data_IF_444193214338
#
_entry.id   IF_444193214338
#
_cell.length_a   1.000
_cell.length_b   1.000
_cell.length_c   1.000
_cell.angle_alpha   90.00
_cell.angle_beta   90.00
_cell.angle_gamma   90.00
#
_symmetry.space_group_name_H-M   'P 1'
#
loop_
_entity.id
_entity.type
_entity.pdbx_description
1 polymer ?
#
# COMPACT_ATOMS: atom_id res chain seq x y z
N UNK A 1 -9.90 -20.73 -8.11
CA UNK A 1 -8.49 -19.70 -7.60
C UNK A 1 -9.07 -18.25 -7.96
N UNK A 2 -8.70 -17.47 -6.98
CA UNK A 2 -8.80 -16.26 -6.59
C UNK A 2 -8.53 -15.13 -7.54
N UNK A 3 -9.31 -14.39 -7.74
CA UNK A 3 -8.60 -13.26 -8.76
C UNK A 3 -8.10 -12.11 -7.51
N UNK A 4 -7.51 -11.28 -8.60
CA UNK A 4 -6.76 -10.16 -7.85
C UNK A 4 -6.68 -9.05 -8.38
N UNK A 5 -6.70 -7.96 -7.72
CA UNK A 5 -6.09 -6.73 -8.82
C UNK A 5 -4.94 -5.63 -7.79
N UNK A 6 -4.25 -5.13 -8.78
CA UNK A 6 -3.40 -4.18 -7.81
C UNK A 6 -3.42 -2.16 -8.37
N UNK A 7 -3.56 -1.90 -7.22
CA UNK A 7 -3.17 -0.01 -7.72
C UNK A 7 -2.38 0.42 -6.73
N UNK A 8 -1.15 1.18 -7.37
CA UNK A 8 -0.16 1.81 -7.34
C UNK A 8 -0.35 3.21 -7.38
N UNK A 9 0.04 3.95 -6.26
CA UNK A 9 0.11 5.74 -6.66
C UNK A 9 1.59 5.84 -7.14
N UNK A 10 1.70 6.88 -7.92
CA UNK A 10 3.11 7.44 -7.67
C UNK A 10 2.80 8.96 -7.38
N UNK A 11 4.26 10.14 -7.11
CA UNK A 11 4.40 10.92 -7.05
C UNK A 11 4.80 11.60 -8.28
N UNK A 12 4.24 12.61 -8.61
CA UNK A 12 5.06 13.93 -9.76
C UNK A 12 5.97 14.59 -9.37
N UNK A 13 7.50 14.22 -9.93
CA UNK A 13 8.40 15.94 -9.76
C UNK A 13 8.95 16.11 -10.65
N UNK A 14 9.16 17.09 -10.59
CA UNK A 14 10.23 17.73 -11.27
C UNK A 14 11.93 17.10 -11.54
N UNK A 15 12.11 16.71 -12.78
CA UNK A 15 13.47 16.41 -12.89
C UNK A 15 14.80 17.27 -12.24
N UNK A 16 14.46 18.47 -12.07
CA UNK A 16 15.68 19.25 -11.89
C UNK A 16 15.76 19.39 -10.56
N UNK A 17 14.53 19.71 -9.57
CA UNK A 17 14.05 20.28 -8.15
C UNK A 17 14.08 19.23 -7.66
N UNK A 18 13.59 17.69 -8.03
CA UNK A 18 13.04 16.89 -7.07
C UNK A 18 11.87 17.13 -6.09
N UNK A 19 11.27 18.52 -6.71
CA UNK A 19 10.06 18.68 -6.42
C UNK A 19 8.89 18.45 -6.81
N UNK A 20 7.32 18.12 -5.95
CA UNK A 20 6.29 17.65 -6.57
C UNK A 20 5.97 18.44 -6.89
N UNK A 21 5.06 18.44 -8.20
CA UNK A 21 4.81 18.98 -9.53
C UNK A 21 3.01 18.87 -9.73
N UNK A 22 2.47 20.21 -9.60
CA UNK A 22 0.92 19.97 -10.04
C UNK A 22 0.61 19.11 -11.13
N UNK A 23 0.51 18.41 -12.05
CA UNK A 23 0.97 17.88 -13.70
C UNK A 23 -0.22 16.79 -13.77
N UNK A 24 -0.95 16.18 -12.51
CA UNK A 24 -1.87 15.13 -12.79
C UNK A 24 -2.56 15.17 -13.95
N UNK A 25 -3.17 15.99 -14.41
CA UNK A 25 -3.99 15.92 -15.11
C UNK A 25 -3.66 16.35 -16.39
N UNK A 26 -2.40 16.92 -16.85
CA UNK A 26 -1.63 16.74 -18.18
C UNK A 26 -1.01 15.55 -18.43
N UNK A 27 -0.49 14.47 -17.02
CA UNK A 27 0.11 13.15 -16.99
C UNK A 27 -1.68 12.71 -17.65
N UNK A 28 -2.25 12.69 -16.70
CA UNK A 28 -3.54 11.91 -17.65
C UNK A 28 -4.13 12.01 -18.73
N UNK A 29 -4.19 13.00 -19.32
CA UNK A 29 -4.47 13.84 -20.66
C UNK A 29 -3.56 13.15 -21.71
N UNK A 30 -2.40 12.97 -21.16
CA UNK A 30 -1.39 12.59 -21.88
C UNK A 30 -1.16 10.73 -22.23
N UNK A 31 -1.85 10.43 -20.94
CA UNK A 31 -1.82 8.91 -21.58
C UNK A 31 -2.84 8.24 -21.91
N UNK A 32 -4.32 9.12 -22.31
CA UNK A 32 -5.80 8.90 -22.76
C UNK A 32 -5.21 8.83 -24.07
N UNK A 33 -4.34 9.75 -24.84
CA UNK A 33 -3.79 9.07 -26.21
C UNK A 33 -3.37 8.01 -26.15
N UNK A 34 -2.79 7.36 -25.63
CA UNK A 34 -2.41 6.29 -25.25
C UNK A 34 -3.12 4.56 -25.64
N UNK A 35 -3.57 4.00 -26.73
CA UNK A 35 -4.47 3.01 -27.41
C UNK A 35 -3.99 1.79 -26.55
N UNK A 36 -3.08 1.83 -25.35
CA UNK A 36 -2.74 0.64 -24.78
C UNK A 36 -3.63 0.77 -22.97
N UNK A 37 -3.78 2.01 -23.20
CA UNK A 37 -4.35 1.78 -21.37
C UNK A 37 -5.99 2.52 -21.59
N UNK A 38 -6.95 1.63 -20.78
CA UNK A 38 -7.80 1.91 -20.70
C UNK A 38 -8.77 2.83 -19.55
N UNK A 39 -9.99 3.60 -20.09
CA UNK A 39 -10.44 4.88 -19.64
C UNK A 39 -10.34 4.59 -17.57
N UNK A 40 -10.41 3.73 -16.85
CA UNK A 40 -10.36 3.87 -15.58
C UNK A 40 -9.10 3.16 -14.61
N UNK A 41 -8.12 2.88 -15.82
CA UNK A 41 -6.74 2.03 -15.47
C UNK A 41 -5.61 3.71 -14.80
N UNK A 42 -6.25 4.70 -14.98
CA UNK A 42 -5.01 5.94 -14.47
C UNK A 42 -6.41 6.75 -13.82
N UNK A 43 -6.06 6.99 -12.38
CA UNK A 43 -6.90 8.19 -11.83
C UNK A 43 -6.08 9.09 -11.43
N UNK A 44 -6.90 10.72 -11.07
CA UNK A 44 -6.11 11.59 -10.09
C UNK A 44 -6.36 11.36 -9.08
N UNK A 45 -5.44 11.18 -7.85
CA UNK A 45 -5.52 11.24 -6.89
C UNK A 45 -5.74 12.78 -5.75
N UNK A 46 -5.96 12.78 -4.47
CA UNK A 46 -5.62 13.73 -3.74
C UNK A 46 -5.52 15.46 -4.27
N UNK A 47 -3.92 15.13 -4.65
CA UNK A 47 -3.28 16.23 -4.65
C UNK A 47 -2.95 15.97 -6.25
N UNK A 48 -2.63 17.09 -6.76
CA UNK A 48 -2.77 17.36 -8.29
C UNK A 48 -1.63 17.14 -8.70
N UNK A 49 -0.19 17.00 -7.37
CA UNK A 49 1.26 16.09 -7.99
C UNK A 49 1.07 14.70 -7.70
N UNK A 50 0.07 13.68 -7.27
CA UNK A 50 -0.01 12.42 -7.77
C UNK A 50 -1.00 11.74 -8.42
N UNK A 51 -0.84 10.20 -9.46
CA UNK A 51 -1.64 9.84 -9.61
C UNK A 51 -1.55 8.29 -10.17
N UNK A 52 -2.89 7.67 -9.85
CA UNK A 52 -2.98 6.00 -9.31
C UNK A 52 -3.17 5.52 -10.72
N UNK A 53 -2.86 4.31 -10.66
CA UNK A 53 -3.13 3.27 -11.94
C UNK A 53 -3.62 2.17 -10.85
N UNK A 54 -4.43 1.13 -12.22
CA UNK A 54 -4.83 0.62 -11.00
C UNK A 54 -4.92 -0.98 -12.36
N UNK A 55 -4.47 -2.22 -12.15
CA UNK A 55 -4.40 -3.36 -12.84
C UNK A 55 -6.08 -3.63 -13.37
N UNK A 56 -6.79 -4.27 -14.29
CA UNK A 56 -8.09 -5.17 -14.29
C UNK A 56 -7.72 -6.14 -13.59
N UNK A 57 -8.92 -6.87 -13.27
CA UNK A 57 -9.22 -7.90 -12.46
C UNK A 57 -8.28 -9.30 -13.08
N UNK A 58 -7.31 -9.50 -12.61
CA UNK A 58 -6.31 -10.23 -12.86
C UNK A 58 -6.22 -11.97 -12.50
N UNK A 59 -6.02 -13.26 -13.06
CA UNK A 59 -6.84 -14.37 -12.71
C UNK A 59 -5.03 -15.06 -12.43
N UNK A 60 -4.05 -14.47 -12.42
CA UNK A 60 -2.36 -14.62 -12.09
C UNK A 60 -1.38 -13.69 -11.68
N UNK A 61 -0.32 -13.67 -11.37
CA UNK A 61 0.25 -13.05 -10.54
C UNK A 61 0.92 -12.76 -12.11
N UNK A 62 1.46 -13.38 -13.12
CA UNK A 62 2.11 -13.36 -14.66
C UNK A 62 1.16 -12.10 -15.24
N UNK A 63 0.61 -12.08 -15.34
CA UNK A 63 -1.31 -11.32 -15.75
C UNK A 63 -1.07 -9.47 -15.28
N UNK A 64 -0.55 -9.77 -14.18
CA UNK A 64 -0.55 -8.92 -13.05
C UNK A 64 0.39 -8.20 -13.33
N UNK A 65 1.43 -8.84 -13.39
CA UNK A 65 3.05 -8.27 -13.57
C UNK A 65 2.71 -7.71 -15.22
N UNK A 66 2.31 -8.13 -15.96
CA UNK A 66 2.20 -7.51 -17.44
C UNK A 66 1.67 -6.01 -17.76
N UNK A 67 0.57 -6.61 -16.35
CA UNK A 67 -0.56 -4.67 -16.64
C UNK A 67 0.09 -3.87 -15.71
N UNK A 68 1.27 -4.56 -14.89
CA UNK A 68 1.79 -3.61 -14.13
C UNK A 68 2.78 -2.89 -14.51
N UNK A 69 4.20 -3.92 -15.47
CA UNK A 69 4.92 -3.14 -16.03
C UNK A 69 4.25 -2.00 -17.38
N UNK A 70 3.21 -2.51 -18.31
CA UNK A 70 2.49 -1.67 -19.22
C UNK A 70 1.67 -0.06 -18.46
N UNK A 71 1.16 -0.49 -17.68
CA UNK A 71 0.49 0.75 -16.69
C UNK A 71 1.96 1.71 -16.70
N UNK A 72 2.78 0.97 -16.02
CA UNK A 72 4.47 1.96 -15.06
C UNK A 72 4.86 2.29 -16.46
N UNK A 73 4.69 1.57 -17.94
CA UNK A 73 5.86 2.34 -18.49
C UNK A 73 4.79 3.62 -19.54
N UNK A 74 3.66 3.14 -19.06
CA UNK A 74 2.65 4.26 -19.98
C UNK A 74 2.16 5.88 -19.20
N UNK A 75 2.25 5.67 -18.26
CA UNK A 75 1.98 6.71 -16.98
C UNK A 75 3.99 7.41 -16.71
N UNK A 76 4.88 6.80 -16.55
CA UNK A 76 6.02 7.03 -17.23
C UNK A 76 6.64 7.74 -18.01
N UNK A 77 6.07 7.26 -19.35
CA UNK A 77 5.92 8.37 -21.23
C UNK A 77 5.09 9.38 -20.92
N UNK A 78 4.30 9.12 -20.44
CA UNK A 78 3.39 10.25 -20.10
C UNK A 78 4.13 11.82 -19.35
N UNK A 79 3.79 11.23 -18.08
CA UNK A 79 5.04 12.03 -17.63
C UNK A 79 6.55 12.77 -18.06
N UNK A 80 7.03 12.16 -18.63
CA UNK A 80 8.08 12.71 -19.51
C UNK A 80 8.09 13.53 -20.38
N UNK A 81 6.56 13.60 -21.17
CA UNK A 81 5.62 14.09 -22.22
C UNK A 81 5.91 15.28 -21.71
N UNK A 82 5.22 15.39 -20.53
CA UNK A 82 4.43 16.45 -19.07
C UNK A 82 5.57 17.51 -18.95
N UNK A 83 6.65 16.98 -18.98
CA UNK A 83 7.92 17.60 -18.24
C UNK A 83 8.24 17.09 -16.39
N UNK A 84 7.84 16.06 -16.74
CA UNK A 84 7.81 15.23 -15.17
C UNK A 84 8.58 14.19 -15.29
N UNK A 85 8.85 13.70 -13.61
CA UNK A 85 8.99 12.22 -14.25
C UNK A 85 8.04 11.28 -12.63
N UNK A 86 7.54 10.32 -12.70
CA UNK A 86 6.95 9.53 -11.73
C UNK A 86 8.04 8.99 -10.75
N UNK A 87 7.72 9.06 -9.42
CA UNK A 87 8.47 7.95 -8.31
C UNK A 87 7.92 7.19 -7.63
N UNK A 88 8.27 6.19 -7.83
CA UNK A 88 7.77 5.09 -6.76
C UNK A 88 8.07 5.27 -5.36
N UNK A 89 7.75 6.14 -4.40
CA UNK A 89 8.64 6.27 -2.84
C UNK A 89 7.08 6.38 -2.27
N UNK A 90 7.05 5.52 -0.92
CA UNK A 90 5.73 5.94 -0.28
C UNK A 90 5.27 7.09 0.33
N UNK A 91 6.48 8.39 0.67
CA UNK A 91 6.04 9.44 0.52
C UNK A 91 7.12 10.28 -0.12
N UNK A 92 6.66 11.72 -0.84
CA UNK A 92 7.29 12.99 -1.24
C UNK A 92 8.76 13.02 -0.13
N UNK A 93 10.30 12.87 -0.97
CA UNK A 93 11.19 13.06 -0.48
C UNK A 93 11.17 14.52 0.17
N UNK A 94 10.90 15.07 -0.70
CA UNK A 94 10.72 16.96 -0.74
C UNK A 94 9.87 17.75 -0.51
N UNK A 95 9.72 18.71 0.23
CA UNK A 95 8.37 19.40 0.00
C UNK A 95 8.71 20.60 -0.56
N UNK A 96 7.95 21.08 -1.02
CA UNK A 96 8.21 22.53 -1.46
C UNK A 96 7.90 23.86 -0.65
N UNK A 97 7.79 25.09 -0.68
CA UNK A 97 7.65 25.88 0.55
C UNK A 97 5.83 26.07 0.06
N UNK A 98 5.24 26.36 -1.05
CA UNK A 98 4.08 26.54 -1.07
C UNK A 98 3.19 24.61 -0.85
N UNK A 99 1.87 24.63 -0.24
CA UNK A 99 0.87 23.82 -0.81
C UNK A 99 0.89 23.33 -2.20
N UNK A 100 0.83 22.10 -2.56
CA UNK A 100 0.20 21.28 -3.72
C UNK A 100 -1.13 21.67 -4.06
N UNK A 101 -1.95 21.96 -5.18
CA UNK A 101 -3.35 21.91 -4.96
C UNK A 101 -4.02 20.85 -4.81
N UNK A 102 -5.60 20.76 -4.33
CA UNK A 102 -6.14 19.53 -4.16
C UNK A 102 -6.91 19.32 -5.63
N UNK A 103 -6.52 18.09 -6.16
CA UNK A 103 -7.52 18.12 -7.45
C UNK A 103 -9.17 18.74 -7.15
N UNK A 104 -9.61 19.15 -8.19
CA UNK A 104 -11.11 19.77 -8.22
C UNK A 104 -12.19 18.72 -8.02
N UNK A 105 -12.04 18.65 -7.45
CA UNK A 105 -13.32 16.94 -6.86
C UNK A 105 -14.01 17.57 -5.41
N UNK A 106 -15.47 17.65 -5.26
CA UNK A 106 -16.18 17.91 -4.50
C UNK A 106 -15.92 16.96 -2.98
N UNK A 107 -15.44 15.66 -3.11
CA UNK A 107 -14.73 14.94 -2.08
C UNK A 107 -13.47 15.31 -1.35
N UNK A 108 -12.64 15.82 -2.05
CA UNK A 108 -11.21 16.21 -1.67
C UNK A 108 -11.05 17.35 -1.34
N UNK A 109 -12.25 18.60 -2.11
CA UNK A 109 -12.38 20.28 -1.22
C UNK A 109 -12.95 19.79 0.11
N UNK A 110 -13.57 19.02 0.35
CA UNK A 110 -14.73 19.31 1.23
C UNK A 110 -13.33 18.53 2.77
N UNK A 111 -12.30 17.15 2.48
CA UNK A 111 -11.49 17.04 2.99
C UNK A 111 -10.44 18.28 3.24
N UNK A 112 -10.03 19.03 2.44
CA UNK A 112 -9.45 20.01 2.89
C UNK A 112 -9.62 20.78 3.78
N UNK A 113 -11.15 21.09 3.63
CA UNK A 113 -11.97 22.29 4.65
C UNK A 113 -11.93 21.92 6.00
N UNK A 114 -12.05 20.21 6.07
CA UNK A 114 -11.98 19.51 7.18
C UNK A 114 -10.60 19.75 8.10
N UNK A 115 -9.19 19.13 7.64
CA UNK A 115 -8.31 18.72 8.05
C UNK A 115 -7.38 19.26 6.69
N UNK A 116 -7.09 21.03 6.91
CA UNK A 116 -6.32 21.35 5.95
C UNK A 116 -4.99 20.82 5.77
N UNK A 117 -3.84 20.80 7.14
CA UNK A 117 -2.90 20.65 7.72
C UNK A 117 -2.56 18.79 7.30
N UNK A 118 -3.09 18.15 7.08
CA UNK A 118 -3.16 16.92 7.01
C UNK A 118 -3.41 16.53 5.39
N UNK A 119 -4.42 17.47 4.70
CA UNK A 119 -4.11 17.27 3.29
C UNK A 119 -3.22 17.32 2.37
N UNK A 120 -2.92 19.02 2.76
CA UNK A 120 -1.08 19.32 2.62
C UNK A 120 -0.16 18.68 2.90
N UNK A 121 -0.28 17.80 3.51
CA UNK A 121 1.25 16.89 3.84
C UNK A 121 0.31 15.48 3.30
N UNK A 122 -0.55 15.23 2.92
CA UNK A 122 -1.05 13.90 2.20
C UNK A 122 -0.35 13.67 0.81
N UNK A 123 0.94 13.59 1.28
CA UNK A 123 2.35 13.62 0.16
C UNK A 123 2.73 11.77 0.26
N UNK A 124 1.51 10.92 0.69
CA UNK A 124 1.34 9.76 0.78
C UNK A 124 1.34 8.60 -0.57
N UNK A 125 2.05 7.48 -0.87
CA UNK A 125 2.13 6.97 -1.92
C UNK A 125 1.76 5.25 -1.96
N UNK A 126 0.56 4.67 -2.01
CA UNK A 126 0.49 3.38 -1.74
C UNK A 126 0.59 2.49 -3.04
N UNK A 127 0.87 1.07 -2.32
CA UNK A 127 0.19 -0.12 -3.51
C UNK A 127 -1.05 -0.71 -2.59
N UNK A 128 -2.35 -0.77 -3.44
CA UNK A 128 -3.45 -1.53 -2.84
C UNK A 128 -3.28 -2.73 -3.15
N UNK A 129 -3.83 -3.98 -2.36
CA UNK A 129 -3.95 -4.88 -3.33
C UNK A 129 -5.15 -5.97 -2.98
N UNK A 130 -6.33 -5.70 -3.96
CA UNK A 130 -7.83 -6.51 -4.08
C UNK A 130 -7.34 -8.14 -4.22
N UNK A 131 -8.29 -8.55 -3.29
CA UNK A 131 -7.99 -9.96 -3.26
C UNK A 131 -9.80 -10.20 -3.43
N UNK A 132 -10.38 -11.04 -4.47
CA UNK A 132 -12.00 -11.61 -4.45
C UNK A 132 -12.54 -12.28 -3.11
N UNK A 133 -13.52 -12.35 -2.99
CA UNK A 133 -14.16 -12.76 -1.79
C UNK A 133 -15.58 -13.03 -1.93
N UNK A 134 -16.04 -14.47 -1.82
CA UNK A 134 -17.31 -15.20 -2.02
C UNK A 134 -18.37 -14.24 -1.65
N UNK A 135 -18.28 -13.62 -0.58
CA UNK A 135 -19.29 -12.68 -0.10
C UNK A 135 -18.83 -11.80 1.42
N UNK A 136 -19.54 -11.06 1.95
CA UNK A 136 -19.13 -10.02 2.59
C UNK A 136 -18.93 -10.61 4.16
N UNK A 137 -19.68 -11.84 4.59
CA UNK A 137 -19.37 -12.24 6.05
C UNK A 137 -18.17 -13.04 6.21
N UNK A 138 -17.72 -13.50 5.11
CA UNK A 138 -16.47 -13.94 4.70
C UNK A 138 -15.52 -13.52 4.53
N UNK A 139 -15.63 -12.32 4.00
CA UNK A 139 -15.01 -11.09 3.53
C UNK A 139 -14.31 -10.32 5.65
N UNK A 140 -15.46 -10.44 6.44
CA UNK A 140 -15.43 -9.77 7.97
C UNK A 140 -14.33 -11.05 8.47
N UNK A 141 -14.71 -11.88 8.15
CA UNK A 141 -13.91 -13.07 8.93
C UNK A 141 -12.74 -13.62 8.31
N UNK A 142 -12.11 -13.44 6.87
CA UNK A 142 -10.63 -13.04 6.62
C UNK A 142 -10.14 -11.51 6.95
N UNK A 143 -10.55 -10.53 7.28
CA UNK A 143 -10.47 -9.39 7.76
C UNK A 143 -9.70 -9.50 9.33
N UNK A 144 -10.49 -10.23 9.94
CA UNK A 144 -10.28 -10.54 11.11
C UNK A 144 -8.69 -11.30 11.70
N UNK A 145 -8.80 -12.49 10.22
CA UNK A 145 -7.31 -13.26 10.23
C UNK A 145 -6.20 -12.66 9.19
N UNK A 146 -6.55 -11.55 8.78
CA UNK A 146 -5.53 -10.74 8.02
C UNK A 146 -4.47 -9.89 8.94
N UNK A 147 -5.52 -9.02 9.98
CA UNK A 147 -4.78 -8.42 11.21
C UNK A 147 -3.29 -8.42 11.35
N UNK A 148 -3.40 -9.85 12.42
CA UNK A 148 -1.87 -9.87 12.79
C UNK A 148 -0.51 -9.74 11.88
N UNK A 149 -0.95 -9.90 10.40
CA UNK A 149 0.13 -10.02 9.78
C UNK A 149 0.41 -8.85 8.77
N UNK A 150 -0.68 -7.74 8.95
CA UNK A 150 -0.33 -6.36 8.63
C UNK A 150 0.77 -5.51 9.23
N UNK A 151 1.39 -5.84 10.19
CA UNK A 151 2.03 -4.81 10.77
C UNK A 151 3.82 -6.04 9.70
N UNK A 152 3.66 -7.30 9.68
CA UNK A 152 4.64 -7.99 8.47
C UNK A 152 4.87 -7.32 7.62
N UNK A 153 3.83 -6.94 6.37
CA UNK A 153 3.50 -6.17 5.66
C UNK A 153 3.92 -5.11 5.23
N UNK A 154 3.72 -4.55 6.29
CA UNK A 154 4.17 -2.63 6.63
C UNK A 154 5.76 -2.53 6.59
N UNK A 155 6.53 -3.94 8.11
CA UNK A 155 7.83 -3.75 7.60
C UNK A 155 8.39 -4.39 6.46
N UNK A 156 7.78 -5.36 5.68
CA UNK A 156 8.59 -5.59 4.50
C UNK A 156 8.42 -4.36 3.38
N UNK A 157 7.40 -3.82 3.33
CA UNK A 157 6.92 -2.53 2.13
C UNK A 157 7.86 -1.39 2.42
N UNK A 158 8.11 -1.17 3.41
CA UNK A 158 8.99 0.60 3.97
C UNK A 158 9.38 1.12 2.53
N UNK A 159 9.07 2.09 1.63
CA UNK A 159 9.23 2.25 1.15
C UNK A 159 9.42 4.30 1.06
N UNK A 160 9.23 4.80 2.20
CA UNK A 160 9.04 6.21 3.22
C UNK A 160 10.42 6.44 3.91
N UNK A 161 11.41 6.45 3.93
CA UNK A 161 12.33 6.83 4.80
C UNK A 161 12.15 8.62 4.82
N UNK A 162 12.75 9.24 3.75
CA UNK A 162 12.70 10.39 3.44
C UNK A 162 11.20 11.46 3.76
N UNK A 163 11.19 12.61 4.99
CA UNK A 163 10.66 13.68 4.77
C UNK A 163 11.05 15.02 4.88
N UNK A 164 10.56 15.77 3.64
CA UNK A 164 11.25 17.41 3.99
C UNK A 164 12.52 17.46 3.86
N UNK A 165 13.16 16.25 3.24
CA UNK A 165 14.79 16.58 2.71
C UNK A 165 15.85 15.74 3.71
N UNK A 166 14.08 14.83 4.78
CA UNK A 166 15.59 14.52 6.12
C UNK A 166 15.07 12.74 5.94
N UNK A 167 15.84 12.20 6.22
CA UNK A 167 15.67 11.15 7.17
C UNK A 167 15.03 10.73 8.38
N UNK A 168 13.74 10.45 8.39
CA UNK A 168 12.73 10.60 9.72
C UNK A 168 13.11 9.18 10.66
N UNK A 169 13.91 8.49 10.46
CA UNK A 169 14.26 7.24 11.22
C UNK A 169 13.23 5.77 10.99
N UNK A 170 11.99 6.49 10.17
CA UNK A 170 11.13 4.92 9.95
C UNK A 170 11.46 4.71 8.78
N UNK A 171 11.09 3.35 8.25
CA UNK A 171 10.55 2.40 6.99
C UNK A 171 9.76 2.90 6.21
N UNK A 172 8.80 3.43 7.14
CA UNK A 172 7.13 3.70 6.12
C UNK A 172 7.01 4.59 7.15
N UNK A 173 7.01 6.11 6.55
CA UNK A 173 7.01 7.34 7.62
C UNK A 173 5.39 7.70 6.93
N UNK A 174 4.87 6.69 5.55
CA UNK A 174 3.71 6.79 5.21
C UNK A 174 2.61 6.39 6.70
N UNK A 175 2.92 5.18 6.87
CA UNK A 175 2.46 4.69 8.11
C UNK A 175 1.85 5.75 8.99
N UNK A 176 3.12 6.55 9.37
CA UNK A 176 3.16 7.72 10.40
C UNK A 176 1.89 8.82 10.35
N UNK A 177 1.71 9.01 8.78
CA UNK A 177 1.01 10.16 8.05
C UNK A 177 -0.21 9.90 8.46
N UNK A 178 -0.39 8.66 7.81
CA UNK A 178 -2.29 8.01 7.84
C UNK A 178 -2.48 7.87 9.35
N UNK A 179 -1.51 7.44 10.56
CA UNK A 179 -2.10 7.36 12.15
C UNK A 179 -2.68 8.82 12.63
N UNK A 180 -2.29 9.70 11.88
CA UNK A 180 -2.84 11.03 12.26
C UNK A 180 -4.70 10.91 11.82
N UNK A 181 -5.16 10.30 11.10
CA UNK A 181 -6.95 10.23 10.51
C UNK A 181 -7.41 9.69 11.73
N UNK A 182 -8.92 10.19 11.78
CA UNK A 182 -9.41 9.62 12.85
C UNK A 182 -9.65 8.22 12.89
N UNK A 183 -9.90 7.34 11.71
CA UNK A 183 -9.96 5.89 11.83
C UNK A 183 -9.01 5.58 10.65
N UNK A 184 -7.84 5.08 11.21
CA UNK A 184 -6.88 3.93 10.81
C UNK A 184 -5.88 3.09 11.36
N UNK A 185 -5.05 2.74 10.22
CA UNK A 185 -4.21 1.90 11.47
C UNK A 185 -4.75 0.31 11.01
N UNK A 186 -4.34 -0.65 11.56
CA UNK A 186 -4.80 -2.48 11.34
C UNK A 186 -6.50 -1.93 12.15
N UNK A 187 -7.24 -2.52 11.04
CA UNK A 187 -9.07 -2.75 11.61
C UNK A 187 -9.27 -3.67 13.22
N UNK A 188 -9.89 -3.05 13.36
CA UNK A 188 -10.30 -3.96 14.79
C UNK A 188 -10.75 -5.22 14.25
N UNK A 189 -11.03 -5.90 15.56
CA UNK A 189 -11.84 -7.29 15.42
C UNK A 189 -13.06 -7.23 15.23
N UNK A 190 -14.03 -7.46 14.81
CA UNK A 190 -14.80 -7.38 14.63
C UNK A 190 -16.03 -9.32 14.66
N UNK A 191 -17.35 -9.17 15.65
CA UNK A 191 -17.52 -9.87 15.70
C UNK A 191 -18.14 -10.98 14.48
N UNK A 192 -19.01 -10.09 13.25
CA UNK A 192 -19.54 -10.96 12.17
C UNK A 192 -19.97 -9.40 11.62
N UNK A 193 -20.43 -9.67 10.42
CA UNK A 193 -20.43 -8.26 9.18
C UNK A 193 -21.20 -7.40 10.09
N UNK A 194 -22.61 -8.22 11.06
CA UNK A 194 -23.78 -7.12 12.05
C UNK A 194 -22.76 -6.12 12.60
N UNK A 195 -21.77 -6.59 13.54
CA UNK A 195 -20.71 -5.77 14.47
C UNK A 195 -20.13 -4.81 13.28
N UNK A 196 -19.26 -5.10 12.21
CA UNK A 196 -19.02 -4.20 11.49
C UNK A 196 -19.01 -2.89 10.39
N UNK A 197 -21.01 -3.57 10.06
CA UNK A 197 -22.05 -2.39 10.12
C UNK A 197 -22.39 -1.89 10.65
N UNK A 198 -22.66 -2.17 12.05
CA UNK A 198 -23.07 -1.22 13.40
C UNK A 198 -21.85 -0.43 13.79
N UNK A 199 -20.65 -0.85 14.15
CA UNK A 199 -19.79 0.29 14.11
C UNK A 199 -19.18 1.25 13.35
N UNK A 200 -19.08 1.28 11.83
CA UNK A 200 -19.35 1.94 10.73
C UNK A 200 -19.98 2.78 10.84
N UNK A 201 -21.19 2.50 11.04
CA UNK A 201 -22.48 3.46 11.09
C UNK A 201 -22.42 4.45 12.14
N UNK A 202 -21.95 3.59 13.78
CA UNK A 202 -21.25 4.32 14.48
C UNK A 202 -20.68 5.78 14.12
N UNK A 203 -19.39 5.49 13.99
CA UNK A 203 -18.80 6.39 13.40
C UNK A 203 -19.07 7.30 12.43
N UNK A 204 -19.96 6.86 11.11
CA UNK A 204 -20.36 7.78 10.47
C UNK A 204 -21.35 8.98 10.91
N UNK A 205 -22.67 8.33 11.68
CA UNK A 205 -23.57 8.67 12.89
C UNK A 205 -22.66 10.07 13.91
N UNK A 206 -21.69 9.56 14.44
CA UNK A 206 -21.21 10.68 15.30
C UNK A 206 -20.06 11.33 14.17
N UNK A 207 -20.40 11.33 12.79
CA UNK A 207 -19.20 12.77 11.86
C UNK A 207 -17.75 12.49 12.28
N UNK A 208 -17.42 11.44 12.65
CA UNK A 208 -15.84 10.77 12.98
C UNK A 208 -15.64 11.05 11.39
N UNK A 209 -15.99 10.48 10.36
CA UNK A 209 -15.77 10.26 9.14
C UNK A 209 -17.08 10.88 8.38
N UNK A 210 -16.61 10.86 6.89
CA UNK A 210 -18.15 11.44 6.55
C UNK A 210 -18.70 10.27 5.70
N UNK A 211 -17.81 8.96 4.97
CA UNK A 211 -18.19 8.08 4.06
C UNK A 211 -17.38 7.53 4.47
N UNK A 212 -17.92 6.23 4.29
CA UNK A 212 -16.46 4.95 4.28
C UNK A 212 -15.29 4.60 3.82
N UNK A 213 -15.13 5.64 2.45
CA UNK A 213 -13.90 5.95 1.61
C UNK A 213 -12.59 6.48 2.39
N UNK A 214 -13.00 6.94 3.70
CA UNK A 214 -12.37 7.40 5.07
C UNK A 214 -11.98 6.43 6.27
N UNK A 215 -12.33 5.51 6.08
CA UNK A 215 -11.91 4.00 6.73
C UNK A 215 -10.42 3.77 6.27
N UNK A 216 -9.47 4.29 6.74
CA UNK A 216 -8.19 4.46 6.34
C UNK A 216 -7.24 3.29 7.32
N UNK A 217 -8.22 1.86 6.63
CA UNK A 217 -7.86 1.07 7.70
C UNK A 217 -6.52 0.39 6.66
N UNK A 218 -5.71 -0.42 7.17
CA UNK A 218 -4.86 -0.90 6.45
C UNK A 218 -5.07 -2.42 5.85
N UNK A 219 -6.26 -2.93 6.20
CA UNK A 219 -7.30 -3.93 5.30
C UNK A 219 -8.64 -3.36 5.93
N UNK A 220 -9.20 -3.73 4.47
CA UNK A 220 -11.02 -3.46 4.51
C UNK A 220 -11.95 -4.33 3.93
N UNK A 221 -13.08 -4.15 3.98
CA UNK A 221 -13.76 -4.38 2.38
C UNK A 221 -13.98 -3.20 2.02
N UNK A 222 -13.75 -3.32 0.49
CA UNK A 222 -13.68 -2.94 -0.67
C UNK A 222 -15.69 -3.01 -0.77
N UNK A 223 -15.90 -0.84 -0.92
CA UNK A 223 -17.25 -0.90 -1.13
C UNK A 223 -17.83 -1.13 -1.99
N UNK A 224 -16.57 -1.26 -3.51
CA UNK A 224 -16.65 -1.30 -4.51
C UNK A 224 -16.53 -2.43 -5.47
N UNK A 225 -15.84 -3.16 -5.08
CA UNK A 225 -15.62 -4.61 -5.36
C UNK A 225 -15.68 -5.42 -4.35
N UNK A 226 -16.26 -7.02 -4.55
CA UNK A 226 -16.29 -8.06 -4.00
C UNK A 226 -15.22 -8.64 -3.58
N UNK A 227 -14.22 -7.90 -2.34
CA UNK A 227 -12.69 -8.22 -2.30
C UNK A 227 -12.49 -7.42 -0.85
N UNK A 228 -11.54 -8.16 -0.30
CA UNK A 228 -10.48 -7.80 0.54
C UNK A 228 -9.43 -6.94 -0.02
N UNK A 229 -9.45 -5.61 0.63
CA UNK A 229 -8.70 -4.39 -0.35
C UNK A 229 -7.61 -4.29 0.95
N UNK A 230 -5.98 -4.88 0.69
CA UNK A 230 -4.82 -4.25 1.76
C UNK A 230 -4.24 -3.18 1.40
N UNK A 231 -4.46 -2.41 2.23
CA UNK A 231 -4.02 -0.89 1.53
C UNK A 231 -2.16 -0.16 2.52
N UNK A 232 -2.17 -1.27 3.38
CA UNK A 232 -0.98 -1.20 4.13
C UNK A 232 0.34 -0.72 3.54
N UNK A 233 0.53 -1.42 2.09
CA UNK A 233 2.02 -1.15 1.96
C UNK A 233 2.32 0.42 1.52
N UNK A 234 3.61 0.96 1.05
CA UNK A 234 3.98 1.70 0.11
C UNK A 234 4.09 1.28 -1.17
N UNK A 235 3.97 2.37 -1.93
CA UNK A 235 4.33 1.71 -3.45
C UNK A 235 5.46 1.03 -3.31
N UNK A 236 5.89 0.45 -4.61
CA UNK A 236 7.23 -0.53 -4.36
C UNK A 236 7.87 -0.05 -5.89
N UNK A 237 9.37 -0.10 -5.59
CA UNK A 237 10.53 0.32 -6.65
C UNK A 237 10.34 -0.24 -7.79
N UNK A 238 9.47 -1.38 -7.73
CA UNK A 238 9.99 -2.44 -9.13
C UNK A 238 8.60 -3.39 -9.02
N UNK A 239 8.43 -3.70 -10.28
CA UNK A 239 7.40 -4.34 -10.52
C UNK A 239 7.02 -5.71 -10.19
N UNK A 240 8.08 -6.19 -9.73
CA UNK A 240 8.02 -7.66 -9.51
C UNK A 240 7.81 -7.82 -8.16
N UNK A 241 8.46 -6.35 -6.97
CA UNK A 241 8.07 -6.97 -5.55
C UNK A 241 6.76 -6.75 -5.35
N UNK A 242 5.94 -5.51 -6.05
CA UNK A 242 4.29 -5.53 -6.16
C UNK A 242 3.73 -6.49 -6.71
N UNK A 243 4.42 -7.50 -7.49
CA UNK A 243 3.72 -9.03 -7.86
C UNK A 243 3.94 -10.05 -6.80
N UNK A 244 4.94 -9.81 -5.94
CA UNK A 244 5.30 -10.61 -4.77
C UNK A 244 4.61 -10.27 -3.49
N UNK A 245 4.14 -8.89 -3.41
CA UNK A 245 3.25 -8.64 -2.35
C UNK A 245 1.48 -9.21 -2.94
N UNK A 246 1.53 -9.16 -3.82
CA UNK A 246 0.40 -9.43 -4.43
C UNK A 246 0.04 -10.97 -4.02
N UNK A 247 0.98 -11.65 -4.56
CA UNK A 247 0.88 -13.23 -4.17
C UNK A 247 1.12 -12.97 -2.89
N UNK A 248 1.54 -12.48 -2.24
CA UNK A 248 1.74 -12.95 -0.41
C UNK A 248 0.08 -12.29 0.15
N UNK A 249 -0.74 -11.34 -0.13
CA UNK A 249 -1.59 -10.90 0.05
C UNK A 249 -2.72 -11.73 -0.46
N UNK A 250 -2.72 -12.41 -1.60
CA UNK A 250 -3.60 -13.28 -2.37
C UNK A 250 -3.06 -15.12 -1.30
N UNK A 251 -2.37 -15.38 -1.27
CA UNK A 251 -2.01 -16.37 -0.30
C UNK A 251 -2.69 -16.16 1.39
N UNK A 252 -2.38 -14.85 1.80
CA UNK A 252 -3.27 -14.82 2.89
C UNK A 252 -4.53 -15.00 3.24
N UNK A 253 -5.34 -14.55 1.89
CA UNK A 253 -6.28 -14.51 1.98
C UNK A 253 -7.26 -15.57 1.63
N UNK A 254 -6.15 -16.60 0.74
CA UNK A 254 -6.97 -17.77 0.62
C UNK A 254 -6.29 -18.48 1.71
N UNK A 255 -5.48 -18.53 2.79
CA UNK A 255 -5.54 -19.24 3.85
C UNK A 255 -6.70 -19.08 4.98
N UNK A 256 -7.14 -17.77 5.01
CA UNK A 256 -8.24 -17.29 5.71
C UNK A 256 -9.62 -17.58 5.46
N UNK A 257 -9.74 -17.93 4.39
CA UNK A 257 -11.26 -18.48 3.40
C UNK A 257 -10.77 -19.55 4.00
N UNK A 258 -9.69 -20.73 3.94
CA UNK A 258 -9.67 -21.94 4.14
C UNK A 258 -10.12 -22.12 5.69
N UNK A 259 -9.36 -21.51 6.17
CA UNK A 259 -8.91 -21.49 8.23
C UNK A 259 -10.74 -21.70 8.34
N UNK A 260 -11.57 -20.51 7.89
CA UNK A 260 -12.81 -19.77 8.19
C UNK A 260 -13.54 -21.03 7.90
N UNK A 261 -13.67 -21.51 6.58
CA UNK A 261 -14.00 -22.80 6.34
C UNK A 261 -14.23 -24.21 7.21
N UNK A 262 -12.86 -24.69 7.78
CA UNK A 262 -12.42 -25.25 8.29
C UNK A 262 -13.05 -25.16 9.98
N UNK A 263 -13.47 -24.36 10.05
CA UNK A 263 -13.66 -23.69 11.60
C UNK A 263 -12.33 -23.52 12.54
N UNK A 264 -11.55 -23.19 12.23
CA UNK A 264 -10.49 -22.82 13.02
C UNK A 264 -10.50 -21.25 13.40
N UNK A 265 -10.08 -21.10 14.75
CA UNK A 265 -10.12 -19.69 15.14
C UNK A 265 -9.49 -18.69 14.93
N UNK A 266 -9.34 -17.83 14.46
CA UNK A 266 -8.31 -16.41 14.51
C UNK A 266 -7.24 -16.28 15.44
N UNK A 267 -6.12 -15.98 15.45
CA UNK A 267 -5.01 -15.93 16.11
C UNK A 267 -5.69 -14.72 16.99
N UNK A 268 -5.51 -15.05 18.78
CA UNK A 268 -6.17 -13.72 19.15
C UNK A 268 -5.14 -12.51 19.45
N UNK A 269 -5.44 -11.82 19.32
CA UNK A 269 -4.29 -10.60 19.19
C UNK A 269 -4.86 -9.07 19.88
N UNK A 270 -4.44 -9.39 20.33
CA UNK A 270 -4.61 -7.49 21.64
C UNK A 270 -4.29 -6.56 21.28
N UNK A 271 -5.42 -5.51 21.28
CA UNK A 271 -5.52 -4.14 19.72
C UNK A 271 -4.32 -3.20 19.92
N UNK A 272 -4.02 -2.97 21.40
CA UNK A 272 -2.93 -2.42 21.94
C UNK A 272 -1.26 -3.23 21.31
N UNK A 273 -1.29 -4.32 20.96
CA UNK A 273 0.18 -4.98 21.03
C UNK A 273 0.30 -5.32 19.44
N UNK A 274 -1.24 -4.68 18.60
CA UNK A 274 -1.70 -4.78 16.88
C UNK A 274 -0.71 -3.24 17.09
N UNK A 275 -1.43 -2.59 17.49
CA UNK A 275 -1.03 -0.97 16.78
C UNK A 275 0.94 -0.83 17.10
N UNK A 276 0.99 -1.11 18.61
CA UNK A 276 2.74 -1.38 18.83
C UNK A 276 3.38 -2.18 17.99
N UNK A 277 2.94 -3.12 17.41
CA UNK A 277 3.76 -4.40 16.24
C UNK A 277 3.86 -3.11 14.96
N UNK A 278 2.78 -2.55 14.65
CA UNK A 278 2.31 -1.48 13.43
C UNK A 278 3.77 -0.08 13.80
N UNK A 279 3.47 0.22 15.05
CA UNK A 279 4.50 1.45 14.65
C UNK A 279 5.74 0.58 14.70
N UNK A 280 6.04 -0.22 15.47
CA UNK A 280 7.31 -0.97 15.21
C UNK A 280 7.93 -1.50 13.46
N UNK A 281 7.18 -1.90 13.22
CA UNK A 281 6.93 -2.39 11.94
C UNK A 281 7.22 -0.89 10.88
N UNK A 282 6.83 0.26 11.30
CA UNK A 282 6.88 1.03 10.34
C UNK A 282 8.49 2.04 10.84
N UNK A 283 8.31 1.66 11.47
CA UNK A 283 10.02 2.43 12.18
C UNK A 283 11.29 1.53 11.59
N UNK A 284 11.09 0.02 12.22
CA UNK A 284 12.59 -0.42 11.56
C UNK A 284 12.62 -1.16 10.10
N UNK A 285 11.24 -1.56 9.94
CA UNK A 285 11.08 -2.13 8.60
C UNK A 285 11.82 -4.15 8.73
N UNK A 286 12.80 -4.42 8.50
CA UNK A 286 13.17 -5.82 8.61
C UNK A 286 14.45 -5.85 9.10
N UNK A 287 14.45 -4.32 9.97
CA UNK A 287 16.06 -4.04 11.17
C UNK A 287 15.67 -4.99 12.16
N UNK A 288 16.41 -6.10 12.41
CA UNK A 288 16.46 -6.60 13.94
C UNK A 288 15.16 -7.70 13.86
N UNK A 289 14.53 -7.30 14.79
CA UNK A 289 13.01 -8.35 15.57
C UNK A 289 11.82 -6.99 14.81
N UNK A 290 10.67 -8.28 14.71
CA UNK A 290 9.24 -7.74 14.56
C UNK A 290 8.40 -8.72 15.49
N UNK A 291 7.44 -8.06 16.00
CA UNK A 291 6.18 -8.42 16.47
C UNK A 291 5.40 -9.52 15.86
N UNK A 292 5.50 -11.20 16.08
CA UNK A 292 4.81 -12.18 15.08
C UNK A 292 3.24 -11.95 15.51
N UNK A 293 2.40 -12.68 14.74
CA UNK A 293 0.66 -12.66 15.19
C UNK A 293 0.59 -13.12 16.19
N UNK A 294 1.37 -14.20 16.35
CA UNK A 294 1.02 -14.61 18.18
C UNK A 294 1.35 -13.49 19.27
N UNK A 295 1.66 -12.49 19.15
CA UNK A 295 2.53 -11.23 20.13
C UNK A 295 3.90 -11.55 20.57
N UNK A 296 4.38 -12.22 19.76
CA UNK A 296 6.08 -12.58 20.33
C UNK A 296 7.43 -12.23 19.45
N UNK A 297 8.56 -11.41 20.36
CA UNK A 297 8.93 -10.63 19.81
C UNK A 297 10.29 -11.93 18.98
N UNK A 298 10.10 -11.48 17.60
CA UNK A 298 10.99 -12.45 17.36
C UNK A 298 12.24 -12.06 15.52
N UNK A 299 13.24 -12.90 15.54
CA UNK A 299 14.24 -12.19 14.01
C UNK A 299 13.10 -11.72 12.67
N UNK A 300 13.13 -10.78 11.87
CA UNK A 300 12.75 -10.07 11.22
C UNK A 300 12.21 -11.30 9.71
N UNK A 301 13.75 -11.98 9.66
CA UNK A 301 14.07 -12.96 9.05
C UNK A 301 12.98 -14.40 9.05
N UNK A 302 12.66 -14.63 10.72
CA UNK A 302 12.30 -16.02 11.15
C UNK A 302 10.55 -15.89 10.81
N UNK A 303 9.75 -14.41 11.22
CA UNK A 303 8.95 -14.13 11.04
C UNK A 303 8.33 -13.96 9.52
N UNK A 304 9.17 -13.23 8.64
CA UNK A 304 8.95 -13.77 7.46
C UNK A 304 8.83 -14.97 6.97
N UNK A 305 9.66 -15.46 7.19
CA UNK A 305 9.53 -17.47 7.06
C UNK A 305 8.38 -18.08 7.50
N UNK A 306 8.17 -17.41 8.71
CA UNK A 306 6.84 -18.22 9.29
C UNK A 306 5.56 -17.97 8.59
N UNK A 307 5.15 -16.43 7.95
CA UNK A 307 4.61 -15.97 6.90
C UNK A 307 4.30 -16.91 5.54
N UNK A 308 5.54 -17.18 5.33
CA UNK A 308 5.81 -17.54 3.73
C UNK A 308 5.53 -19.56 4.29
N UNK A 309 5.41 -20.07 5.68
CA UNK A 309 5.11 -20.88 5.79
C UNK A 309 3.68 -21.12 6.11
N UNK A 310 2.98 -20.41 6.85
CA UNK A 310 1.52 -19.98 6.92
C UNK A 310 0.88 -20.03 5.89
N UNK A 311 0.82 -19.57 4.33
CA UNK A 311 0.24 -19.14 2.94
C UNK A 311 1.00 -20.21 2.09
N UNK A 312 1.56 -21.10 2.43
CA UNK A 312 2.40 -21.89 1.56
C UNK A 312 1.95 -22.87 1.04
N UNK A 313 0.71 -23.98 1.37
CA UNK A 313 -0.41 -24.41 0.57
C UNK A 313 -1.07 -23.64 -0.28
N UNK A 314 -1.71 -22.28 0.12
CA UNK A 314 -2.22 -21.52 -0.62
C UNK A 314 -1.05 -21.38 -2.35
N UNK A 315 -0.29 -20.66 -1.80
CA UNK A 315 0.64 -20.54 -3.23
C UNK A 315 1.14 -21.54 -3.43
N UNK A 316 0.85 -22.73 -3.47
CA UNK A 316 1.37 -24.31 -3.72
C UNK A 316 -0.11 -24.67 -4.75
N UNK A 317 -0.95 -24.46 -4.31
CA UNK A 317 -2.12 -24.60 -4.64
C UNK A 317 -2.33 -23.39 -5.98
N UNK A 318 -2.10 -21.96 -5.98
CA UNK A 318 -2.06 -21.04 -6.84
C UNK A 318 -1.04 -20.78 -7.77
N UNK A 319 0.02 -21.85 -7.64
CA UNK A 319 1.47 -22.08 -8.39
C UNK A 319 1.98 -20.89 -8.52
N UNK A 320 2.14 -20.45 -7.21
CA UNK A 320 3.35 -18.67 -6.63
C UNK A 320 4.52 -19.05 -6.07
N UNK A 321 4.55 -20.03 -5.99
CA UNK A 321 5.34 -20.61 -4.98
C UNK A 321 6.85 -19.94 -4.93
N UNK A 322 7.12 -20.74 -6.56
CA UNK A 322 8.75 -20.33 -6.62
C UNK A 322 8.60 -18.85 -7.24
N UNK A 323 7.79 -18.27 -7.65
CA UNK A 323 7.78 -16.56 -7.89
C UNK A 323 7.71 -15.90 -6.83
N UNK A 324 6.53 -16.06 -5.58
CA UNK A 324 6.76 -15.37 -4.25
C UNK A 324 8.37 -15.51 -3.29
N UNK A 325 8.44 -16.73 -3.32
CA UNK A 325 9.53 -17.17 -2.19
C UNK A 325 10.49 -16.91 -3.06
N UNK A 326 11.06 -16.89 -4.40
CA UNK A 326 12.77 -16.46 -4.66
C UNK A 326 12.57 -14.63 -4.32
N UNK A 327 11.02 -14.16 -4.21
CA UNK A 327 11.74 -12.28 -4.95
C UNK A 327 11.35 -11.99 -3.09
N UNK A 328 10.93 -13.15 -2.17
CA UNK A 328 10.65 -12.87 -0.66
C UNK A 328 12.69 -12.98 -0.36
N UNK A 329 13.32 -14.07 -0.85
CA UNK A 329 14.61 -14.20 -0.58
C UNK A 329 15.78 -12.97 -0.71
N UNK A 330 15.33 -12.69 -2.04
CA UNK A 330 15.79 -11.06 -2.74
C UNK A 330 15.31 -10.11 -1.92
N UNK A 331 14.61 -9.91 -1.30
CA UNK A 331 14.36 -8.39 -0.21
C UNK A 331 14.86 -8.80 0.93
N UNK A 332 14.84 -10.17 1.70
CA UNK A 332 15.47 -10.37 2.94
C UNK A 332 17.21 -9.40 2.58
N UNK A 333 18.19 -10.44 1.33
CA UNK A 333 19.09 -9.88 0.93
C UNK A 333 19.46 -8.61 1.09
N UNK A 334 18.71 -8.17 0.30
CA UNK A 334 19.37 -6.50 -0.37
C UNK A 334 18.49 -5.86 0.60
N UNK A 335 17.64 -6.05 1.26
CA UNK A 335 16.76 -5.01 2.47
C UNK A 335 15.68 -4.92 1.29
N UNK A 336 14.95 -3.78 2.42
CA UNK A 336 13.51 -2.93 2.01
C UNK A 336 14.11 -1.95 0.93
N UNK A 337 12.84 -0.97 0.46
CA UNK A 337 13.01 -0.01 -0.52
C UNK A 337 13.56 1.08 0.27
N UNK A 338 13.19 1.16 1.69
CA UNK A 338 13.85 2.24 2.67
C UNK A 338 15.12 2.26 3.38
N UNK A 339 15.49 0.74 2.80
CA UNK A 339 17.26 0.35 3.16
C UNK A 339 18.14 1.09 1.87
N UNK A 340 17.30 0.54 0.91
CA UNK A 340 17.85 1.26 -0.50
C UNK A 340 18.06 2.49 -0.72
N UNK A 341 16.94 3.12 -0.28
CA UNK A 341 16.59 4.81 -0.59
C UNK A 341 17.96 5.41 0.51
N UNK A 342 18.03 4.76 1.98
CA UNK A 342 19.12 5.51 2.86
C UNK A 342 20.41 4.94 2.69
N UNK A 343 20.89 4.12 1.85
CA UNK A 343 22.03 3.61 1.22
C UNK A 343 22.54 4.58 -0.35
N UNK A 344 21.59 4.72 -0.98
CA UNK A 344 21.40 5.86 -2.04
C UNK A 344 21.85 6.88 -1.51
N UNK A 345 21.11 7.10 -0.24
CA UNK A 345 21.25 9.24 -0.19
C UNK A 345 23.04 9.11 0.46
N UNK A 346 23.16 8.18 1.30
CA UNK A 346 24.53 8.20 1.44
C UNK A 346 25.52 7.68 0.60
N UNK A 347 25.72 7.46 -0.21
CA UNK A 347 26.53 7.24 -1.39
C UNK A 347 26.33 8.88 -2.48
N UNK A 348 25.75 9.27 -2.94
CA UNK A 348 25.42 10.58 -3.73
C UNK A 348 24.57 11.46 -3.27
N UNK A 349 23.73 11.91 -2.04
CA UNK A 349 22.85 12.35 -1.88
C UNK A 349 21.58 12.18 -2.40
N UNK A 350 20.72 13.09 -2.18
CA UNK A 350 19.09 13.37 -2.72
C UNK A 350 19.10 13.01 -4.31
N UNK A 351 19.92 12.98 -5.30
CA UNK A 351 19.82 12.64 -5.93
C UNK A 351 20.35 11.05 -6.77
N UNK A 352 20.77 10.46 -5.96
CA UNK A 352 21.21 9.30 -6.08
C UNK A 352 19.54 8.74 -5.46
N UNK A 353 19.02 8.89 -4.51
CA UNK A 353 17.42 8.67 -4.47
C UNK A 353 16.49 8.79 -5.15
N UNK A 354 16.67 10.06 -6.27
CA UNK A 354 15.67 10.71 -6.82
C UNK A 354 16.19 9.58 -8.51
N UNK A 355 16.93 9.29 -8.80
CA UNK A 355 17.55 8.48 -9.57
C UNK A 355 16.91 6.62 -9.21
N UNK A 356 16.99 6.02 -8.13
CA UNK A 356 16.45 5.05 -7.30
C UNK A 356 15.41 5.21 -7.68
N UNK A 357 14.35 6.06 -7.11
CA UNK A 357 12.53 5.86 -7.30
C UNK A 357 12.60 6.42 -8.53
N UNK A 358 12.37 7.32 -9.79
CA UNK A 358 11.81 7.82 -10.95
C UNK A 358 12.09 6.48 -11.94
N UNK A 359 12.86 5.26 -11.42
CA UNK A 359 12.58 4.34 -12.67
C UNK A 359 11.71 3.12 -12.83
N UNK A 360 10.87 3.13 -13.20
CA UNK A 360 9.89 1.94 -13.07
C UNK A 360 9.84 0.51 -13.23
#
# INVERSE_FOLDING_TARGET
MLTLGIEEEYLLLDPATALPVPLADEVRAAVDLDPVVHEREIQAELLQAQVEVATPVCSDLAEAGRHLLRLRHAVSSAAKRSGCRIAACGTAPCSGPEPVPVTINPRYLAMRTRAAQLVDEQFVHGMHVHVAIPDREMGVAVLNRVRPWLPVLVAMAGNSPLWNGQDTGFSSWRTVVYSRWPVSGPPPYFHGLADYEERINALMTAGAIADRGQLYWQARLSERYPTIEVRCLDVQLRADDSVMFAGIVRGLVATAIRDEKAGRPPTPCLPELLAAANWHAARHGLDGVLVDPAGLRRGADDVVRSLLVHIGQSLEEAGDTRQVSSLVHRLLRRGTPADRQRRALATDGLKAVMELIAEP
#
